data_IF_725325761985
#
_entry.id   IF_725325761985
#
_cell.length_a   1.000
_cell.length_b   1.000
_cell.length_c   1.000
_cell.angle_alpha   90.00
_cell.angle_beta   90.00
_cell.angle_gamma   90.00
#
_symmetry.space_group_name_H-M   'P 1'
#
loop_
_entity.id
_entity.type
_entity.pdbx_description
1 polymer ?
#
# COMPACT_ATOMS: atom_id res chain seq x y z
N UNK A 1 -0.46 -11.58 19.45
CA UNK A 1 0.14 -12.66 18.42
C UNK A 1 1.75 -13.69 18.84
N UNK A 2 1.48 -15.01 18.79
CA UNK A 2 2.52 -15.92 19.46
C UNK A 2 3.16 -15.44 18.22
N UNK A 3 4.25 -15.70 18.35
CA UNK A 3 5.95 -15.55 17.05
C UNK A 3 6.81 -17.04 17.29
N UNK A 4 6.04 -17.93 16.20
CA UNK A 4 6.51 -19.13 16.82
C UNK A 4 7.78 -19.66 15.26
N UNK A 5 8.98 -19.67 15.11
CA UNK A 5 9.62 -18.97 16.39
C UNK A 5 9.73 -18.76 17.04
N UNK A 6 10.53 -18.37 18.39
CA UNK A 6 10.42 -17.34 18.97
C UNK A 6 11.03 -15.98 18.62
N UNK A 7 12.52 -16.85 18.07
CA UNK A 7 13.49 -15.52 17.10
C UNK A 7 12.75 -14.57 16.00
N UNK A 8 11.42 -15.16 15.48
CA UNK A 8 10.86 -14.81 14.16
C UNK A 8 10.64 -12.91 14.71
N UNK A 9 10.10 -12.69 16.05
CA UNK A 9 9.96 -11.58 16.33
C UNK A 9 11.05 -10.35 16.55
N UNK A 10 12.10 -11.04 16.39
CA UNK A 10 13.64 -9.60 15.96
C UNK A 10 13.41 -9.82 14.88
N UNK A 11 13.55 -10.48 13.91
CA UNK A 11 13.32 -10.05 12.53
C UNK A 11 12.71 -9.89 11.89
N UNK A 12 11.46 -9.59 12.48
CA UNK A 12 10.34 -8.66 11.61
C UNK A 12 10.58 -7.01 12.74
N UNK A 13 10.48 -7.26 13.92
CA UNK A 13 11.10 -5.99 14.33
C UNK A 13 12.63 -5.43 13.44
N UNK A 14 13.27 -5.79 13.26
CA UNK A 14 14.62 -5.50 12.78
C UNK A 14 14.11 -4.71 11.69
N UNK A 15 13.29 -5.69 10.45
CA UNK A 15 12.70 -5.66 9.22
C UNK A 15 12.22 -4.11 9.17
N UNK A 16 11.04 -4.00 10.17
CA UNK A 16 10.50 -2.34 10.55
C UNK A 16 11.03 -1.26 10.94
N UNK A 17 11.81 -1.74 11.42
CA UNK A 17 13.02 -0.48 12.37
C UNK A 17 13.71 0.34 11.13
N UNK A 18 14.54 -0.83 9.88
CA UNK A 18 15.44 -0.27 9.56
C UNK A 18 15.08 -0.11 7.94
N UNK A 19 13.58 -0.55 7.62
CA UNK A 19 12.81 0.09 6.66
C UNK A 19 13.09 2.06 6.25
N UNK A 20 14.22 2.02 5.20
CA UNK A 20 14.88 3.03 4.47
C UNK A 20 14.01 3.71 3.51
N UNK A 21 13.71 2.96 2.55
CA UNK A 21 13.09 2.82 1.89
C UNK A 21 11.05 3.06 1.49
N UNK A 22 10.21 4.13 1.27
CA UNK A 22 8.97 3.81 0.50
C UNK A 22 8.46 2.61 0.19
N UNK A 23 7.27 2.60 0.46
CA UNK A 23 7.20 1.31 -0.81
C UNK A 23 6.78 1.94 -2.26
N UNK A 24 6.94 1.70 -2.88
CA UNK A 24 6.33 1.79 -4.54
C UNK A 24 5.28 1.29 -4.64
N UNK A 25 3.94 1.54 -4.32
CA UNK A 25 2.68 0.80 -5.21
C UNK A 25 2.34 0.35 -6.33
N UNK A 26 2.91 1.61 -7.09
CA UNK A 26 2.15 1.82 -8.59
C UNK A 26 2.94 0.55 -9.23
N UNK A 27 2.21 0.17 -10.39
CA UNK A 27 3.20 -1.40 -11.28
C UNK A 27 2.34 -1.11 -12.71
N UNK A 28 3.09 -0.93 -13.63
CA UNK A 28 2.97 -1.30 -15.25
C UNK A 28 2.28 -2.52 -15.15
N UNK A 29 1.35 -3.52 -14.86
CA UNK A 29 0.70 -4.40 -15.51
C UNK A 29 -0.83 -4.89 -15.79
N UNK A 30 -0.58 -6.12 -16.63
CA UNK A 30 -1.78 -6.57 -17.57
C UNK A 30 -3.27 -6.96 -16.17
N UNK A 31 -2.51 -7.79 -14.96
CA UNK A 31 -3.06 -8.22 -14.10
C UNK A 31 -2.99 -7.64 -12.49
N UNK A 32 -4.47 -7.46 -12.02
CA UNK A 32 -4.17 -6.38 -10.37
C UNK A 32 -5.38 -6.08 -10.59
N UNK A 33 -5.50 -5.42 -9.56
CA UNK A 33 -6.53 -4.75 -8.22
C UNK A 33 -5.96 -3.31 -8.70
N UNK A 34 -7.32 -2.61 -10.11
CA UNK A 34 -6.90 -1.51 -9.90
C UNK A 34 -7.39 -0.45 -8.99
N UNK A 35 -5.75 0.70 -8.90
CA UNK A 35 -5.73 1.24 -7.77
C UNK A 35 -7.04 2.27 -7.97
N UNK A 36 -7.64 2.56 -7.23
CA UNK A 36 -8.54 3.71 -7.25
C UNK A 36 -8.67 4.66 -6.93
N UNK A 37 -8.18 5.81 -7.77
CA UNK A 37 -7.31 6.98 -8.36
C UNK A 37 -8.09 7.58 -9.82
N UNK A 38 -8.72 8.81 -9.97
CA UNK A 38 -8.95 9.82 -11.17
C UNK A 38 -8.22 10.73 -11.19
N UNK A 39 -7.87 10.92 -12.10
CA UNK A 39 -7.63 12.38 -12.71
C UNK A 39 -8.80 12.97 -13.49
N UNK A 40 -8.75 14.78 -13.46
CA UNK A 40 -9.77 15.14 -14.16
C UNK A 40 -8.79 15.38 -15.57
N UNK A 41 -9.63 15.07 -16.62
CA UNK A 41 -9.09 15.29 -17.98
C UNK A 41 -8.57 16.70 -18.62
N UNK A 42 -8.82 17.80 -17.79
CA UNK A 42 -8.85 18.94 -18.20
C UNK A 42 -7.86 19.66 -17.46
N UNK A 43 -7.92 19.01 -16.23
CA UNK A 43 -6.88 19.84 -14.94
C UNK A 43 -5.91 19.02 -14.13
N UNK A 44 -5.65 17.69 -14.65
CA UNK A 44 -5.06 16.91 -14.26
C UNK A 44 -5.31 16.65 -12.98
N UNK A 45 -5.90 17.25 -11.88
CA UNK A 45 -5.83 17.13 -10.65
C UNK A 45 -6.27 15.72 -9.91
N UNK A 46 -6.14 15.28 -9.27
CA UNK A 46 -5.95 14.12 -8.99
C UNK A 46 -7.18 14.13 -7.88
N UNK A 47 -8.22 12.81 -8.14
CA UNK A 47 -9.82 12.72 -7.41
C UNK A 47 -9.18 11.39 -7.27
N UNK A 48 -9.58 11.65 -5.11
CA UNK A 48 -9.61 10.52 -4.14
C UNK A 48 -10.88 10.06 -3.92
N UNK A 49 -11.52 8.91 -3.80
CA UNK A 49 -12.66 8.41 -3.21
C UNK A 49 -12.59 8.48 -1.81
N UNK A 50 -14.37 9.06 -1.04
CA UNK A 50 -14.13 9.50 0.14
C UNK A 50 -13.93 7.74 0.43
N UNK A 51 -14.08 7.95 2.19
CA UNK A 51 -14.23 6.72 2.57
C UNK A 51 -15.22 6.00 2.61
N UNK A 52 -16.34 6.86 2.39
CA UNK A 52 -17.36 5.84 2.00
C UNK A 52 -17.73 4.96 0.68
N UNK A 53 -16.77 5.59 -0.10
CA UNK A 53 -16.82 5.17 -1.92
C UNK A 53 -15.91 3.74 -1.37
N UNK A 54 -15.01 3.57 -0.61
CA UNK A 54 -13.90 2.60 -0.54
C UNK A 54 -14.70 1.29 0.63
N UNK A 55 -15.48 1.92 1.57
CA UNK A 55 -16.65 1.13 2.27
C UNK A 55 -17.22 0.59 1.71
N UNK A 56 -17.30 -0.69 0.94
CA UNK A 56 -18.43 -1.78 1.10
C UNK A 56 -19.67 -1.88 1.87
#
# INVERSE_FOLDING_TARGET
MNRFPAFMKKRSNDWIENLQRDWNISRSRKFGIPIPVWYDVKTLETILPSDEQLAK
#
